data_IF_570600718168
#
_entry.id   IF_570600718168
#
_cell.length_a   1.000
_cell.length_b   1.000
_cell.length_c   1.000
_cell.angle_alpha   90.00
_cell.angle_beta   90.00
_cell.angle_gamma   90.00
#
_symmetry.space_group_name_H-M   'P 1'
#
loop_
_entity.id
_entity.type
_entity.pdbx_description
1 polymer ?
#
# COMPACT_ATOMS: atom_id res chain seq x y z
N UNK A 1 10.25 -12.30 22.12
CA UNK A 1 10.54 -11.61 21.24
C UNK A 1 10.78 -10.29 21.90
N UNK A 2 11.52 -9.24 21.35
CA UNK A 2 11.92 -8.47 21.53
C UNK A 2 10.62 -7.06 21.19
N UNK A 3 10.83 -5.59 21.76
CA UNK A 3 10.07 -4.46 21.31
C UNK A 3 10.45 -4.28 19.65
N UNK A 4 11.64 -3.72 19.42
CA UNK A 4 12.15 -3.88 18.02
C UNK A 4 11.32 -4.98 16.98
N UNK A 5 11.84 -6.22 17.23
CA UNK A 5 11.66 -7.41 16.47
C UNK A 5 10.02 -7.56 16.00
N UNK A 6 8.91 -7.05 16.90
CA UNK A 6 8.08 -6.77 16.66
C UNK A 6 7.30 -6.04 16.28
N UNK A 7 8.03 -4.51 16.21
CA UNK A 7 7.39 -3.57 15.19
C UNK A 7 8.37 -3.68 13.62
N UNK A 8 9.49 -4.28 13.87
CA UNK A 8 9.80 -5.22 12.58
C UNK A 8 9.29 -5.50 11.68
N UNK A 9 8.92 -6.94 12.10
CA UNK A 9 7.53 -7.50 11.67
C UNK A 9 6.23 -7.01 11.23
N UNK A 10 6.12 -6.00 11.99
CA UNK A 10 4.73 -5.22 11.62
C UNK A 10 5.41 -4.35 10.14
N UNK A 11 6.08 -3.49 10.41
CA UNK A 11 6.57 -2.98 9.55
C UNK A 11 6.55 -3.82 7.86
N UNK A 12 7.46 -5.35 7.88
CA UNK A 12 8.00 -6.14 6.78
C UNK A 12 6.11 -6.42 6.71
N UNK A 13 4.76 -6.87 7.31
CA UNK A 13 3.27 -7.00 6.89
C UNK A 13 3.19 -5.99 6.49
N UNK A 14 3.14 -5.29 7.25
CA UNK A 14 2.45 -3.85 6.44
C UNK A 14 3.22 -3.52 4.87
N UNK A 15 4.19 -3.59 5.05
CA UNK A 15 4.75 -3.40 3.45
C UNK A 15 4.02 -4.21 2.07
N UNK A 16 3.90 -5.57 3.01
CA UNK A 16 3.24 -6.49 1.93
C UNK A 16 1.95 -6.16 0.65
N UNK A 17 0.98 -5.40 1.04
CA UNK A 17 0.13 -4.66 0.32
C UNK A 17 0.63 -3.95 -0.93
N UNK A 18 1.79 -3.18 -1.14
CA UNK A 18 2.49 -2.56 -1.46
C UNK A 18 3.27 -3.74 -2.61
N UNK A 19 3.78 -4.33 -2.42
CA UNK A 19 4.95 -5.37 -2.82
C UNK A 19 3.62 -6.20 -3.86
N UNK A 20 2.81 -6.98 -3.17
CA UNK A 20 1.47 -7.32 -3.90
C UNK A 20 1.09 -6.61 -4.89
N UNK A 21 0.72 -5.40 -4.47
CA UNK A 21 0.33 -4.44 -5.67
C UNK A 21 1.08 -3.91 -6.84
N UNK A 22 2.28 -4.27 -6.65
CA UNK A 22 3.29 -3.55 -7.69
C UNK A 22 3.59 -4.55 -8.36
N UNK A 23 4.01 -6.34 -7.67
CA UNK A 23 4.07 -7.28 -9.14
C UNK A 23 2.38 -7.11 -10.17
N UNK A 24 1.62 -7.32 -9.00
CA UNK A 24 0.23 -6.86 -10.34
C UNK A 24 0.80 -6.30 -11.11
N UNK A 25 0.88 -4.99 -10.79
CA UNK A 25 0.80 -3.65 -12.28
C UNK A 25 1.60 -4.11 -13.16
N UNK A 26 2.97 -4.91 -12.53
CA UNK A 26 4.13 -4.95 -13.09
C UNK A 26 3.72 -6.14 -14.64
N UNK A 27 3.04 -7.21 -13.78
CA UNK A 27 2.10 -8.27 -14.81
C UNK A 27 1.46 -7.88 -15.46
N UNK A 28 0.05 -6.79 -15.05
CA UNK A 28 -0.82 -6.16 -16.29
C UNK A 28 -0.61 -5.28 -16.81
N UNK A 29 0.12 -4.34 -16.43
CA UNK A 29 0.89 -3.04 -17.18
C UNK A 29 2.37 -3.05 -16.89
N UNK A 30 2.56 -4.20 -18.27
CA UNK A 30 4.70 -3.75 -18.92
C UNK A 30 4.75 -2.74 -19.25
N UNK A 31 4.24 -1.69 -19.13
CA UNK A 31 4.69 -0.61 -19.28
C UNK A 31 5.29 0.05 -19.68
N UNK A 32 6.36 1.19 -20.38
CA UNK A 32 7.73 1.40 -20.36
C UNK A 32 8.58 1.33 -18.78
N UNK A 33 9.81 0.88 -19.53
CA UNK A 33 10.56 0.22 -18.29
C UNK A 33 11.23 1.53 -17.64
N UNK A 34 11.08 2.35 -18.14
CA UNK A 34 12.21 3.92 -17.36
C UNK A 34 10.83 4.65 -16.92
N UNK A 35 9.49 4.12 -17.00
CA UNK A 35 8.69 4.94 -16.13
C UNK A 35 8.71 3.76 -14.73
N UNK A 36 8.89 2.47 -14.62
CA UNK A 36 8.36 1.55 -13.89
C UNK A 36 10.21 2.10 -12.83
N UNK A 37 11.07 2.37 -13.54
CA UNK A 37 12.67 2.68 -12.53
C UNK A 37 12.49 3.59 -11.90
N UNK A 38 11.84 4.74 -11.85
CA UNK A 38 11.69 5.66 -11.38
C UNK A 38 10.23 6.03 -10.32
N UNK A 39 9.11 5.38 -10.72
CA UNK A 39 8.08 5.07 -9.84
C UNK A 39 8.32 4.41 -9.22
N UNK A 40 8.30 2.99 -9.44
CA UNK A 40 8.12 1.76 -8.35
C UNK A 40 8.79 2.78 -6.79
N UNK A 41 10.60 2.85 -6.97
CA UNK A 41 11.15 3.20 -5.66
C UNK A 41 10.70 4.39 -5.28
N UNK A 42 9.33 5.36 -5.58
CA UNK A 42 8.87 6.50 -5.07
C UNK A 42 7.72 5.83 -4.85
N UNK A 43 6.90 5.04 -4.92
CA UNK A 43 5.30 4.38 -4.18
C UNK A 43 6.14 3.33 -3.30
N UNK A 44 7.41 2.76 -3.36
CA UNK A 44 7.74 2.48 -1.88
C UNK A 44 8.06 3.48 -1.16
N UNK A 45 8.77 4.51 -0.84
CA UNK A 45 8.59 5.29 -0.45
C UNK A 45 7.87 6.30 0.54
N UNK A 46 6.93 6.85 -0.46
CA UNK A 46 5.14 7.12 -0.05
C UNK A 46 4.41 6.34 0.64
N UNK A 47 4.65 4.95 0.26
CA UNK A 47 4.03 3.69 1.19
C UNK A 47 4.41 3.46 2.88
N UNK A 48 5.84 3.96 2.56
CA UNK A 48 6.51 3.37 3.77
C UNK A 48 6.42 4.44 5.04
N UNK A 49 6.46 5.82 4.34
CA UNK A 49 6.28 7.05 5.17
C UNK A 49 4.48 6.68 6.02
N UNK A 50 3.39 6.43 4.86
CA UNK A 50 1.76 5.97 5.41
C UNK A 50 2.29 5.28 6.37
N UNK A 51 2.68 4.06 6.22
CA UNK A 51 3.10 2.68 7.18
C UNK A 51 3.48 3.12 7.99
N UNK A 52 4.80 4.03 8.48
CA UNK A 52 5.21 4.26 9.52
C UNK A 52 4.24 5.70 10.35
N UNK A 53 3.79 6.35 9.38
CA UNK A 53 2.70 7.09 10.48
C UNK A 53 1.57 6.10 11.07
N UNK A 54 1.24 5.82 10.03
CA UNK A 54 0.03 4.66 10.60
C UNK A 54 0.45 3.89 11.97
N UNK A 55 1.71 3.50 12.08
CA UNK A 55 2.32 2.67 12.79
C UNK A 55 2.28 3.06 14.46
N UNK A 56 3.07 5.26 13.52
CA UNK A 56 2.93 5.98 15.12
C UNK A 56 1.69 5.99 15.65
N UNK A 57 0.39 6.18 14.66
CA UNK A 57 -1.00 6.90 15.66
C UNK A 57 -1.75 5.77 16.36
N UNK A 58 -1.39 4.40 15.64
CA UNK A 58 -1.75 3.41 16.72
C UNK A 58 -1.37 3.56 17.99
N UNK A 59 0.10 3.30 17.72
CA UNK A 59 0.76 3.21 19.33
C UNK A 59 0.62 4.47 20.28
N UNK A 60 0.21 5.72 19.25
CA UNK A 60 -0.60 6.74 20.45
C UNK A 60 -2.01 6.81 20.84
N UNK A 61 -2.61 5.50 20.06
CA UNK A 61 -3.92 4.74 20.97
C UNK A 61 -3.85 3.94 22.02
N UNK A 62 -3.84 4.48 23.14
CA UNK A 62 -3.95 4.56 24.28
C UNK A 62 -5.07 3.27 24.55
N UNK A 63 -4.50 1.85 25.08
CA UNK A 63 -5.22 0.37 25.36
C UNK A 63 -6.89 0.52 25.81
N UNK A 64 -6.90 1.85 27.20
CA UNK A 64 -7.52 2.19 27.68
C UNK A 64 -8.74 2.67 26.94
N UNK A 65 -8.88 2.96 25.74
CA UNK A 65 -10.03 3.49 25.08
C UNK A 65 -10.77 2.13 24.87
N UNK A 66 -12.07 2.22 24.97
CA UNK A 66 -13.40 1.53 24.95
C UNK A 66 -13.31 0.46 23.40
N UNK A 67 -13.38 1.92 22.31
CA UNK A 67 -13.36 1.39 21.15
C UNK A 67 -11.63 1.57 20.37
N UNK A 68 -10.64 1.53 20.98
CA UNK A 68 -9.28 1.50 20.75
C UNK A 68 -8.87 0.50 19.90
N UNK A 69 -9.35 -0.70 20.00
CA UNK A 69 -9.49 -2.02 18.55
C UNK A 69 -10.02 -2.09 17.41
N UNK A 70 -11.33 -1.28 17.49
CA UNK A 70 -12.07 -1.19 16.31
C UNK A 70 -11.39 0.37 15.28
N UNK A 71 -11.06 1.16 16.06
CA UNK A 71 -9.82 2.50 15.80
C UNK A 71 -8.71 1.79 14.70
N UNK A 72 -7.96 1.30 15.69
CA UNK A 72 -7.00 0.46 15.12
C UNK A 72 -7.23 -0.20 14.04
N UNK A 73 -7.71 -1.30 14.05
CA UNK A 73 -8.59 -1.82 12.84
C UNK A 73 -8.76 -1.06 11.55
N UNK A 74 -9.30 -0.13 12.24
CA UNK A 74 -9.76 0.92 10.92
C UNK A 74 -8.83 1.14 10.19
N UNK A 75 -8.02 1.95 10.99
CA UNK A 75 -6.41 2.70 10.54
C UNK A 75 -5.96 1.53 9.52
N UNK A 76 -5.60 0.34 9.68
CA UNK A 76 -5.18 -0.66 8.90
C UNK A 76 -5.48 -0.71 7.62
N UNK A 77 -6.80 -1.02 8.01
CA UNK A 77 -7.93 -1.13 6.39
C UNK A 77 -7.62 0.04 5.60
N UNK A 78 -7.72 1.38 6.49
CA UNK A 78 -7.62 2.37 5.46
C UNK A 78 -5.83 2.52 4.51
N UNK A 79 -5.32 2.21 5.76
CA UNK A 79 -3.72 2.24 5.21
C UNK A 79 -3.30 0.75 4.08
N UNK A 80 -4.01 -0.02 3.99
CA UNK A 80 -3.82 -1.20 2.79
C UNK A 80 -5.10 -0.95 1.92
N UNK A 81 -5.42 -0.36 2.21
CA UNK A 81 -6.44 0.70 0.68
C UNK A 81 -5.74 1.05 -0.03
N UNK A 82 -5.35 2.53 1.07
CA UNK A 82 -4.45 3.41 0.24
C UNK A 82 -3.02 3.31 -0.66
N UNK A 83 -2.21 1.93 0.57
CA UNK A 83 -1.32 1.10 -0.42
C UNK A 83 -1.90 0.92 -2.12
N UNK A 84 -2.82 0.25 -2.41
CA UNK A 84 -3.10 -0.24 -3.40
C UNK A 84 -3.07 1.16 -4.23
N UNK A 85 -4.33 2.18 -3.75
CA UNK A 85 -4.83 3.02 -4.58
C UNK A 85 -3.47 3.88 -5.15
N UNK A 86 -2.35 4.39 -3.98
CA UNK A 86 -1.38 4.73 -4.86
C UNK A 86 -0.17 4.17 -5.39
N UNK A 87 -0.19 2.75 -5.66
CA UNK A 87 0.44 2.04 -6.22
C UNK A 87 -0.79 1.92 -8.25
N UNK A 88 -1.57 2.24 -7.78
CA UNK A 88 -2.36 1.92 -9.12
C UNK A 88 -2.51 3.61 -10.00
N UNK A 89 -2.57 4.29 -8.73
CA UNK A 89 -2.54 5.69 -9.75
C UNK A 89 -1.13 6.07 -10.28
N UNK A 90 0.09 5.71 -9.28
CA UNK A 90 1.97 5.49 -9.42
C UNK A 90 1.71 4.97 -10.50
N UNK A 91 1.39 4.04 -10.82
CA UNK A 91 2.16 3.01 -11.69
C UNK A 91 1.89 3.90 -13.52
N UNK A 92 3.18 3.68 -13.75
CA UNK A 92 3.08 3.82 -15.26
C UNK A 92 1.92 3.66 -15.99
N UNK A 93 0.66 3.71 -16.38
CA UNK A 93 0.23 3.16 -17.59
C UNK A 93 0.27 3.68 -18.60
N UNK A 94 0.43 2.79 -19.92
CA UNK A 94 0.36 3.70 -21.62
C UNK A 94 -0.99 3.90 -22.27
N UNK A 95 -0.61 5.31 -22.41
CA UNK A 95 -1.97 6.40 -23.02
C UNK A 95 -2.83 5.25 -23.77
N UNK A 96 -4.11 4.67 -23.01
CA UNK A 96 -4.81 4.47 -23.65
C UNK A 96 -5.98 3.25 -22.66
N UNK A 97 -5.38 2.65 -21.48
CA UNK A 97 -5.72 1.52 -21.04
C UNK A 97 -5.58 1.98 -19.80
N UNK A 98 -6.32 2.71 -19.14
CA UNK A 98 -6.99 3.13 -17.41
C UNK A 98 -6.53 1.78 -16.72
N UNK A 99 -6.41 1.57 -15.48
CA UNK A 99 -7.19 0.24 -14.91
C UNK A 99 -8.10 -0.10 -15.25
N UNK A 100 -9.13 0.72 -14.86
CA UNK A 100 -10.61 0.70 -14.81
C UNK A 100 -11.20 0.25 -16.65
N UNK A 101 -10.49 1.01 -17.39
CA UNK A 101 -11.47 0.48 -18.65
C UNK A 101 -10.66 -0.91 -19.08
N UNK A 102 -9.91 -2.23 -18.26
CA UNK A 102 -9.30 -2.99 -18.85
C UNK A 102 -10.60 -3.82 -17.48
N UNK A 103 -10.79 -3.25 -16.39
CA UNK A 103 -11.26 -4.24 -15.70
C UNK A 103 -12.60 -4.32 -16.06
N UNK A 104 -13.38 -3.61 -16.76
CA UNK A 104 -14.74 -3.19 -17.65
C UNK A 104 -15.30 -3.71 -18.45
N UNK A 105 -13.49 -4.09 -19.52
CA UNK A 105 -13.61 -5.12 -20.79
C UNK A 105 -13.79 -6.55 -19.87
N UNK A 106 -13.16 -6.66 -18.93
CA UNK A 106 -13.15 -8.02 -18.29
C UNK A 106 -14.20 -8.90 -17.89
N UNK A 107 -15.58 -7.88 -17.67
CA UNK A 107 -16.58 -8.04 -17.29
C UNK A 107 -17.62 -7.83 -18.22
N UNK A 108 -17.46 -7.77 -19.59
CA UNK A 108 -18.40 -7.90 -20.93
C UNK A 108 -18.48 -9.24 -21.68
#
# INVERSE_FOLDING_TARGET
MSKQMKSMLIFMAGILPTVISIQIMIHYFPATGLGRIITIPFTYIVNSIILMVAIFVTRLIGAKRKFAWVLKRSIWVIVITLHIAIVIYMHPQENGDTSWRLIMNSLS
#
